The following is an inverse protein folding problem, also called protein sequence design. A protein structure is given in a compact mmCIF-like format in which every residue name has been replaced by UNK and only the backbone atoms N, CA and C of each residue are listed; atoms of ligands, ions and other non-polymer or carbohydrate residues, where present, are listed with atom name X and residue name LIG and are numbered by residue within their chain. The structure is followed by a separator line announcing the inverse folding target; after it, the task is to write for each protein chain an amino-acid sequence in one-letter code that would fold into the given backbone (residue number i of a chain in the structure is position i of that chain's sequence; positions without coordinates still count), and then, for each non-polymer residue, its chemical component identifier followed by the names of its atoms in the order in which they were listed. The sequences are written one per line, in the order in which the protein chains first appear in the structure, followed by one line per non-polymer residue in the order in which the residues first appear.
data_IF_115218817389
#
_entry.id   IF_115218817389
#
_cell.length_a   1.000
_cell.length_b   1.000
_cell.length_c   1.000
_cell.angle_alpha   90.00
_cell.angle_beta   90.00
_cell.angle_gamma   90.00
#
_symmetry.space_group_name_H-M   'P 1'
#
loop_
_entity.id
_entity.type
_entity.pdbx_description
1 polymer ?
#
# COMPACT_ATOMS: atom_id res chain seq x y z
N UNK A 1 16.81 24.68 -21.89
CA UNK A 1 15.79 24.65 -20.98
C UNK A 1 16.29 23.85 -19.81
N UNK A 2 16.23 23.82 -18.56
CA UNK A 2 16.35 22.82 -17.50
C UNK A 2 14.99 22.02 -17.16
N UNK A 3 14.56 21.08 -17.50
CA UNK A 3 13.64 20.58 -17.51
C UNK A 3 13.32 20.32 -15.56
N UNK A 4 12.81 20.66 -14.80
CA UNK A 4 12.01 20.93 -13.38
C UNK A 4 12.31 19.23 -12.97
N UNK A 5 12.77 19.02 -12.17
CA UNK A 5 12.83 17.97 -11.51
C UNK A 5 11.15 17.93 -10.58
N UNK A 6 10.28 16.99 -10.40
CA UNK A 6 9.32 17.16 -9.80
C UNK A 6 8.97 15.54 -8.72
N UNK A 7 9.04 16.51 -7.67
CA UNK A 7 8.32 15.00 -6.64
C UNK A 7 6.68 14.83 -6.68
N UNK A 8 6.27 13.82 -6.67
CA UNK A 8 4.57 13.41 -7.37
C UNK A 8 3.80 13.01 -5.51
N UNK A 9 2.79 12.80 -5.31
CA UNK A 9 2.39 12.80 -3.97
C UNK A 9 1.01 12.09 -4.62
N UNK A 10 0.49 10.74 -4.01
CA UNK A 10 -0.73 10.35 -3.72
C UNK A 10 -1.64 10.26 -2.79
N UNK A 11 -2.72 11.51 -2.65
CA UNK A 11 -3.62 11.81 -1.52
C UNK A 11 -4.89 11.04 -1.24
N UNK A 12 -4.71 10.18 -0.44
CA UNK A 12 -6.41 9.40 -0.38
C UNK A 12 -7.21 9.92 1.10
N UNK A 13 -8.00 10.35 0.70
CA UNK A 13 -9.26 10.58 1.45
C UNK A 13 -10.19 9.31 1.83
N UNK A 14 -10.41 8.99 2.84
CA UNK A 14 -10.87 7.83 3.19
C UNK A 14 -12.27 7.91 4.12
N UNK A 15 -13.74 7.75 3.71
CA UNK A 15 -14.09 7.63 4.51
C UNK A 15 -14.70 7.42 5.85
N UNK A 16 -15.04 8.50 6.74
CA UNK A 16 -14.61 8.18 8.12
C UNK A 16 -13.42 8.60 8.82
N UNK A 17 -12.11 8.38 8.13
CA UNK A 17 -10.75 9.09 8.66
C UNK A 17 -10.81 10.66 8.66
N UNK A 18 -10.14 11.12 9.64
CA UNK A 18 -10.05 12.20 9.93
C UNK A 18 -8.55 12.72 8.93
N UNK A 19 -7.35 11.88 8.88
CA UNK A 19 -6.59 12.07 8.33
C UNK A 19 -6.24 11.39 6.86
N UNK A 20 -5.66 12.00 5.58
CA UNK A 20 -5.54 11.98 4.56
C UNK A 20 -3.93 10.53 4.43
N UNK A 21 -3.83 9.43 4.05
CA UNK A 21 -2.86 9.07 3.58
C UNK A 21 -2.02 9.85 2.30
N UNK A 22 -0.64 10.20 2.15
CA UNK A 22 -0.16 11.19 1.83
C UNK A 22 1.14 10.29 1.65
N UNK A 23 1.30 9.55 0.36
CA UNK A 23 2.59 8.86 -0.20
C UNK A 23 3.47 9.80 -0.99
N UNK A 24 4.51 10.12 -0.94
CA UNK A 24 5.48 10.50 -2.18
C UNK A 24 5.55 9.41 -3.24
N UNK A 25 5.59 9.26 -4.58
CA UNK A 25 5.91 8.20 -5.30
C UNK A 25 6.68 8.71 -6.28
N UNK A 26 7.36 7.91 -6.96
CA UNK A 26 7.61 8.23 -8.48
C UNK A 26 7.08 8.38 -9.58
N UNK A 27 7.32 9.06 -10.62
CA UNK A 27 6.40 9.89 -11.84
C UNK A 27 5.69 8.32 -12.11
N UNK A 28 6.06 7.37 -12.50
CA UNK A 28 5.84 6.04 -12.95
C UNK A 28 5.06 5.52 -12.28
N UNK A 29 4.50 5.63 -10.84
CA UNK A 29 3.55 5.16 -9.74
C UNK A 29 2.32 5.95 -10.12
N UNK A 30 2.82 7.19 -10.13
CA UNK A 30 1.64 8.28 -10.14
C UNK A 30 0.59 8.37 -11.49
N UNK A 31 1.77 7.95 -12.30
CA UNK A 31 0.86 7.62 -13.64
C UNK A 31 0.35 6.14 -13.66
N UNK A 32 0.76 5.16 -13.09
CA UNK A 32 -0.03 4.07 -13.37
C UNK A 32 -1.29 4.04 -12.23
N UNK A 33 -1.08 4.87 -11.22
CA UNK A 33 -2.32 4.86 -10.01
C UNK A 33 -3.60 5.48 -11.18
N UNK A 34 -2.86 6.45 -11.83
CA UNK A 34 -3.98 7.30 -12.12
C UNK A 34 -4.83 6.82 -13.13
N UNK A 35 -3.93 5.87 -14.23
CA UNK A 35 -4.42 4.77 -15.18
C UNK A 35 -5.85 4.25 -15.02
N UNK A 36 -5.20 3.43 -13.55
CA UNK A 36 -6.24 2.23 -13.14
C UNK A 36 -7.70 2.95 -12.57
N UNK A 37 -6.97 4.07 -11.60
CA UNK A 37 -8.96 4.77 -11.42
C UNK A 37 -9.20 5.32 -12.95
N UNK A 38 -8.71 6.09 -13.46
CA UNK A 38 -9.17 6.56 -14.66
C UNK A 38 -10.18 5.78 -15.25
N UNK A 39 -9.36 4.26 -15.67
CA UNK A 39 -10.28 3.07 -16.21
C UNK A 39 -11.31 2.41 -14.92
N UNK A 40 -11.38 2.82 -14.06
CA UNK A 40 -11.85 1.87 -12.78
C UNK A 40 -12.45 3.04 -11.74
N UNK A 41 -13.77 3.74 -11.75
CA UNK A 41 -13.41 4.89 -11.15
C UNK A 41 -13.40 4.52 -9.74
N UNK A 42 -13.51 5.06 -8.82
CA UNK A 42 -13.59 4.57 -7.32
C UNK A 42 -14.65 4.48 -7.25
N UNK A 43 -15.14 3.11 -6.06
CA UNK A 43 -16.10 2.60 -5.94
C UNK A 43 -16.95 1.84 -7.08
N UNK A 44 -16.25 1.26 -7.91
CA UNK A 44 -16.38 0.32 -8.81
C UNK A 44 -16.26 -1.11 -8.41
N UNK A 45 -16.89 -1.33 -7.91
CA UNK A 45 -17.61 -2.92 -6.88
C UNK A 45 -16.65 -3.95 -7.44
N UNK A 46 -15.94 -4.40 -6.49
CA UNK A 46 -15.19 -5.49 -6.64
C UNK A 46 -13.58 -5.66 -7.01
N UNK A 47 -13.05 -4.37 -6.87
CA UNK A 47 -11.66 -4.19 -6.90
C UNK A 47 -10.66 -4.52 -6.12
N UNK A 48 -9.47 -5.73 -6.20
CA UNK A 48 -8.72 -5.67 -5.44
C UNK A 48 -7.72 -4.03 -4.82
N UNK A 49 -7.16 -4.34 -3.69
CA UNK A 49 -6.59 -3.29 -3.30
C UNK A 49 -5.81 -2.92 -4.45
N UNK A 50 -5.75 -1.54 -4.27
CA UNK A 50 -4.55 -0.64 -5.05
C UNK A 50 -3.26 -1.00 -4.38
N UNK A 51 -2.53 -1.85 -4.70
CA UNK A 51 -0.80 -1.78 -4.70
C UNK A 51 0.52 -1.10 -5.37
N UNK A 52 0.94 -0.32 -4.38
CA UNK A 52 2.23 0.79 -5.17
C UNK A 52 3.62 0.96 -4.03
N UNK A 53 4.33 1.25 -4.82
CA UNK A 53 5.84 1.41 -4.15
C UNK A 53 5.81 3.46 -4.01
N UNK A 54 6.19 3.49 -2.52
CA UNK A 54 6.60 5.04 -2.40
C UNK A 54 8.43 5.24 -2.46
N UNK A 55 8.69 6.69 -2.75
CA UNK A 55 9.99 6.68 -2.73
C UNK A 55 10.87 6.83 -1.40
N UNK A 56 10.39 6.59 -0.49
CA UNK A 56 10.97 6.63 0.72
C UNK A 56 10.93 5.04 1.46
N UNK A 57 10.39 4.27 0.90
CA UNK A 57 10.91 2.68 0.61
C UNK A 57 10.29 1.85 1.75
N UNK A 58 8.68 2.46 1.07
CA UNK A 58 7.19 1.65 1.56
C UNK A 58 6.44 0.49 0.61
N UNK A 59 5.85 -0.45 0.75
CA UNK A 59 4.88 -0.77 0.36
C UNK A 59 3.46 -1.00 0.44
N UNK A 60 2.23 -0.27 -0.04
CA UNK A 60 1.14 0.12 0.05
C UNK A 60 0.17 -0.42 -0.30
N UNK A 61 -0.81 -0.74 0.15
CA UNK A 61 -1.88 -1.90 -0.58
C UNK A 61 -3.24 -0.58 -0.02
N UNK A 62 -3.60 -0.23 -0.79
CA UNK A 62 -5.18 0.84 -0.46
C UNK A 62 -6.33 -0.01 -0.73
N UNK A 63 -7.39 -0.17 -0.31
CA UNK A 63 -8.43 -0.63 -0.71
C UNK A 63 -9.55 0.78 -1.27
N UNK A 64 -9.95 0.75 -2.14
CA UNK A 64 -10.47 1.68 -3.47
C UNK A 64 -11.97 1.74 -3.04
N UNK A 65 -12.50 0.87 -1.93
CA UNK A 65 -14.18 0.85 -1.94
C UNK A 65 -14.00 1.63 -0.64
N UNK A 66 -12.90 2.30 -0.26
CA UNK A 66 -13.46 3.30 1.04
C UNK A 66 -12.37 4.81 0.64
N UNK A 67 -12.06 5.32 -0.44
CA UNK A 67 -11.70 5.79 -0.99
C UNK A 67 -12.69 6.79 -1.41
N UNK A 68 -12.59 8.17 -0.78
CA UNK A 68 -13.81 8.91 -1.53
C UNK A 68 -13.26 10.22 -2.21
N UNK A 69 -11.71 10.73 -2.13
CA UNK A 69 -10.97 11.36 -3.29
C UNK A 69 -9.48 10.96 -3.40
N UNK A 70 -8.87 11.07 -4.47
CA UNK A 70 -7.71 10.59 -4.81
C UNK A 70 -7.54 11.94 -5.49
N UNK A 71 -6.52 12.80 -4.79
CA UNK A 71 -5.72 13.77 -5.16
C UNK A 71 -4.19 13.86 -5.38
N UNK A 72 -3.69 13.90 -7.00
CA UNK A 72 -2.81 14.04 -7.55
C UNK A 72 -2.02 14.87 -7.34
N UNK A 73 -0.48 14.77 -6.46
CA UNK A 73 -0.16 16.70 -5.98
C UNK A 73 0.93 16.21 -7.07
N UNK A 74 1.65 17.38 -7.49
CA UNK A 74 3.04 17.33 -7.93
C UNK A 74 3.74 19.15 -7.33
N UNK A 75 5.25 18.96 -7.27
CA UNK A 75 5.81 20.29 -6.62
C UNK A 75 7.21 20.02 -7.70
N UNK A 76 7.87 21.19 -7.84
CA UNK A 76 9.15 21.56 -7.61
C UNK A 76 10.38 20.86 -6.97
N UNK A 77 11.30 20.10 -7.13
CA UNK A 77 12.28 19.65 -6.03
C UNK A 77 13.68 19.40 -6.70
N UNK A 78 14.41 19.63 -5.78
CA UNK A 78 15.52 18.92 -6.20
C UNK A 78 15.42 17.24 -5.87
N UNK A 79 16.51 16.85 -6.51
CA UNK A 79 16.75 15.29 -6.78
C UNK A 79 17.28 15.13 -5.39
N UNK A 80 15.94 14.18 -4.45
CA UNK A 80 16.21 13.40 -3.24
C UNK A 80 16.47 11.65 -3.54
N UNK A 81 17.52 11.36 -2.98
CA UNK A 81 17.50 9.56 -3.38
C UNK A 81 16.33 9.02 -2.48
N UNK A 82 15.78 7.39 -3.21
CA UNK A 82 15.14 7.01 -2.90
C UNK A 82 15.33 6.50 -1.14
N UNK A 83 14.58 6.65 -0.01
CA UNK A 83 15.00 6.11 1.33
C UNK A 83 14.76 4.51 1.06
N UNK A 84 14.92 4.22 2.60
CA UNK A 84 14.23 3.12 3.10
C UNK A 84 13.76 3.32 4.32
N UNK A 85 12.20 2.53 4.10
CA UNK A 85 11.77 2.37 5.90
C UNK A 85 11.75 0.66 6.57
N UNK A 86 12.20 1.22 7.54
CA UNK A 86 12.45 -0.41 8.48
C UNK A 86 11.84 -0.23 9.71
N UNK A 87 10.27 0.70 9.52
CA UNK A 87 9.82 0.81 10.99
C UNK A 87 8.35 -0.62 10.60
N UNK A 88 7.80 -0.50 11.50
CA UNK A 88 6.83 -1.71 11.69
C UNK A 88 5.75 -1.75 10.85
N UNK A 89 5.18 -2.75 10.26
CA UNK A 89 3.81 -3.16 9.14
C UNK A 89 2.64 -2.18 10.14
N UNK A 90 2.07 -1.37 9.27
CA UNK A 90 1.06 -0.68 9.64
C UNK A 90 -0.42 -0.45 9.16
N UNK A 91 -1.35 -1.37 9.79
CA UNK A 91 -2.88 -1.76 9.41
C UNK A 91 -3.79 -0.54 9.97
N UNK A 92 -4.20 0.15 8.67
CA UNK A 92 -5.16 1.12 9.30
C UNK A 92 -6.95 0.42 9.21
N UNK A 93 -7.55 0.06 10.25
CA UNK A 93 -9.02 -0.47 9.81
C UNK A 93 -10.02 1.03 10.05
N UNK A 94 -10.90 0.18 9.76
CA UNK A 94 -12.56 0.84 9.74
C UNK A 94 -12.76 1.46 11.08
N UNK A 95 -12.93 2.51 11.06
CA UNK A 95 -13.98 2.47 12.66
C UNK A 95 -12.62 2.46 13.59
N UNK A 96 -11.39 2.23 13.17
CA UNK A 96 -10.09 2.57 14.33
C UNK A 96 -9.56 3.93 14.50
N UNK A 97 -9.45 3.96 15.48
CA UNK A 97 -8.52 6.03 15.68
C UNK A 97 -7.39 5.37 15.64
N UNK A 98 -6.53 4.21 16.16
CA UNK A 98 -4.62 4.58 15.89
C UNK A 98 -4.82 2.67 14.78
N UNK A 99 -3.75 2.86 13.94
CA UNK A 99 -3.50 1.77 13.47
C UNK A 99 -3.20 0.91 14.11
N UNK A 100 -3.70 -0.66 13.73
CA UNK A 100 -2.57 -1.45 14.49
C UNK A 100 -0.98 -1.51 13.95
N UNK A 101 -0.34 -2.00 15.14
CA UNK A 101 1.49 -1.58 14.51
C UNK A 101 1.70 -3.32 15.05
N UNK A 102 2.66 -3.86 13.79
CA UNK A 102 3.23 -4.97 14.06
C UNK A 102 4.68 -5.06 13.20
N UNK A 103 5.20 -6.40 13.61
CA UNK A 103 6.26 -6.76 12.32
C UNK A 103 5.62 -8.10 11.67
N UNK A 104 6.40 -8.66 10.04
CA UNK A 104 6.16 -9.79 9.69
C UNK A 104 7.76 -10.34 9.85
N UNK A 105 7.50 -12.12 10.35
CA UNK A 105 8.84 -12.64 10.82
C UNK A 105 9.25 -13.02 9.53
N UNK A 106 8.21 -13.56 8.19
CA UNK A 106 8.67 -14.53 7.30
C UNK A 106 8.23 -13.09 5.93
N UNK A 107 9.36 -12.73 5.21
CA UNK A 107 9.07 -11.85 4.02
C UNK A 107 8.07 -12.82 3.39
N UNK A 108 7.79 -14.24 3.03
CA UNK A 108 7.14 -15.06 1.69
C UNK A 108 5.81 -14.47 2.24
N UNK A 109 5.32 -14.44 3.27
CA UNK A 109 3.83 -14.31 4.25
C UNK A 109 3.68 -12.55 3.69
N UNK A 110 4.66 -11.56 3.67
CA UNK A 110 4.37 -9.99 3.20
C UNK A 110 4.08 -10.51 2.04
N UNK A 111 4.35 -11.26 0.67
CA UNK A 111 4.42 -11.10 -0.15
C UNK A 111 2.89 -11.82 -0.64
N UNK A 112 2.47 -13.00 -0.39
CA UNK A 112 1.23 -13.60 -0.24
C UNK A 112 0.31 -12.80 0.38
N UNK A 113 0.23 -11.93 1.05
CA UNK A 113 -0.27 -11.15 1.96
C UNK A 113 -0.46 -10.14 0.43
N UNK A 114 0.01 -9.02 -0.10
CA UNK A 114 0.13 -8.17 -0.79
C UNK A 114 -1.12 -8.80 -2.46
N UNK A 115 -0.37 -10.05 -2.64
CA UNK A 115 -0.59 -10.74 -3.77
C UNK A 115 -2.25 -11.30 -3.35
N UNK A 116 -2.72 -11.70 -1.96
CA UNK A 116 -4.14 -11.85 -1.52
C UNK A 116 -5.26 -10.64 -1.67
N UNK A 117 -4.33 -9.41 -1.38
CA UNK A 117 -4.83 -8.50 -1.16
C UNK A 117 -5.14 -7.65 -3.00
N UNK A 118 -4.49 -8.29 -3.54
CA UNK A 118 -4.57 -7.39 -5.68
C UNK A 118 -5.99 -8.33 -5.62
N UNK A 119 -6.13 -9.71 -5.27
CA UNK A 119 -7.40 -10.84 -5.35
C UNK A 119 -8.55 -10.21 -5.04
N UNK A 120 -8.48 -8.92 -4.15
CA UNK A 120 -9.71 -7.94 -3.05
C UNK A 120 -10.43 -9.33 -2.20
N UNK A 121 -11.30 -8.02 -1.69
CA UNK A 121 -12.08 -8.93 -0.03
C UNK A 121 -13.27 -10.11 -0.95
N UNK A 122 -13.22 -9.87 -1.81
CA UNK A 122 -14.59 -10.78 -2.60
C UNK A 122 -14.30 -11.83 -2.67
N UNK A 123 -12.60 -12.56 -3.39
CA UNK A 123 -12.40 -13.13 -3.29
C UNK A 123 -11.39 -13.99 -2.09
N UNK A 124 -10.61 -13.06 -1.30
CA UNK A 124 -9.81 -13.35 -0.17
C UNK A 124 -10.36 -12.59 0.57
N UNK A 125 -11.39 -13.14 1.76
CA UNK A 125 -12.39 -12.29 2.57
C UNK A 125 -11.45 -12.29 3.71
N UNK A 126 -10.40 -12.68 4.07
CA UNK A 126 -9.51 -12.67 5.12
C UNK A 126 -7.95 -12.89 4.66
N UNK A 127 -6.67 -12.39 5.40
CA UNK A 127 -5.63 -12.73 5.03
C UNK A 127 -5.19 -12.68 6.25
N UNK A 128 -3.81 -13.34 6.54
CA UNK A 128 -3.11 -13.76 8.03
C UNK A 128 -1.83 -13.75 7.45
N UNK A 129 -0.70 -13.52 8.60
CA UNK A 129 0.72 -13.69 8.89
C UNK A 129 1.56 -13.72 10.15
N UNK A 130 2.28 -14.43 10.75
CA UNK A 130 2.77 -14.78 11.72
C UNK A 130 3.78 -13.21 12.28
N UNK A 131 3.66 -12.76 13.40
CA UNK A 131 3.79 -11.79 13.92
C UNK A 131 5.45 -11.74 14.48
N UNK A 132 6.20 -10.95 14.90
CA UNK A 132 7.90 -11.44 15.27
C UNK A 132 7.63 -12.04 16.46
N UNK A 133 6.84 -12.80 17.16
CA UNK A 133 6.58 -13.34 18.36
C UNK A 133 6.03 -14.76 17.94
N UNK A 134 5.51 -15.01 16.58
CA UNK A 134 4.88 -16.20 16.05
C UNK A 134 3.59 -16.19 16.24
N UNK A 135 2.86 -15.03 16.67
CA UNK A 135 1.65 -15.04 16.64
C UNK A 135 0.91 -14.51 15.86
N UNK A 136 -0.36 -15.31 15.10
CA UNK A 136 -1.12 -15.16 14.15
C UNK A 136 -2.18 -14.18 14.33
N UNK A 137 -1.67 -13.04 13.30
CA UNK A 137 -2.64 -11.82 12.66
C UNK A 137 -3.45 -12.69 11.83
N UNK A 138 -4.39 -12.19 12.08
CA UNK A 138 -5.73 -12.18 10.95
C UNK A 138 -6.48 -10.83 10.31
N UNK A 139 -6.63 -10.83 9.32
CA UNK A 139 -7.22 -9.46 8.79
C UNK A 139 -8.50 -9.73 8.04
N UNK A 140 -9.62 -9.12 8.16
CA UNK A 140 -10.73 -8.82 7.67
C UNK A 140 -10.53 -8.03 6.35
N UNK A 141 -10.33 -8.24 5.41
CA UNK A 141 -10.08 -7.56 4.40
C UNK A 141 -11.07 -6.88 3.63
N UNK A 142 -12.30 -6.68 3.74
CA UNK A 142 -13.11 -5.70 4.12
C UNK A 142 -13.28 -4.82 4.66
N UNK A 143 -12.64 -4.95 6.10
CA UNK A 143 -12.57 -3.68 7.31
C UNK A 143 -10.73 -2.94 7.10
N UNK A 144 -10.01 -3.60 6.20
CA UNK A 144 -8.53 -2.96 5.90
C UNK A 144 -9.09 -1.63 5.34
N UNK A 145 -8.88 -0.39 5.63
CA UNK A 145 -8.72 0.87 4.46
C UNK A 145 -7.34 0.37 3.95
N UNK A 146 -6.18 0.89 4.00
CA UNK A 146 -4.84 0.34 3.80
C UNK A 146 -3.74 -0.26 4.65
N UNK A 147 -3.02 -0.83 4.26
CA UNK A 147 -1.44 -1.50 4.45
C UNK A 147 -0.39 -0.87 4.67
N UNK A 148 0.61 -0.82 5.22
CA UNK A 148 2.21 0.00 5.06
C UNK A 148 2.86 -1.22 5.56
N UNK A 149 3.35 -1.63 4.68
CA UNK A 149 4.98 -2.48 5.43
C UNK A 149 6.61 -1.83 4.78
N UNK A 150 7.35 -2.47 5.00
CA UNK A 150 8.94 -2.19 4.30
C UNK A 150 8.71 -2.63 2.97
N UNK A 151 9.02 -1.86 1.68
CA UNK A 151 8.98 -2.19 0.64
C UNK A 151 10.34 -3.75 0.61
N UNK A 152 11.69 -3.70 1.67
CA UNK A 152 12.17 -4.43 1.36
C UNK A 152 12.03 -5.98 1.57
N UNK A 153 11.33 -6.10 2.72
CA UNK A 153 10.84 -7.13 2.96
C UNK A 153 9.71 -7.97 1.67
N UNK A 154 8.73 -7.07 1.29
CA UNK A 154 7.69 -7.55 0.37
C UNK A 154 8.75 -8.25 -0.99
N UNK A 155 9.93 -7.26 -1.54
CA UNK A 155 10.98 -7.13 -2.77
C UNK A 155 11.84 -8.73 -1.96
N UNK A 156 11.99 -9.02 -0.69
CA UNK A 156 13.06 -10.05 -0.31
C UNK A 156 11.91 -11.32 -0.23
N UNK A 157 10.17 -11.65 0.29
CA UNK A 157 9.38 -12.26 -0.22
C UNK A 157 9.43 -12.75 -1.74
N UNK A 158 9.05 -11.87 -2.67
CA UNK A 158 9.08 -11.86 -4.23
C UNK A 158 10.11 -12.84 -4.48
N UNK A 159 11.55 -12.52 -4.34
CA UNK A 159 12.81 -13.30 -4.66
C UNK A 159 12.71 -14.41 -4.18
N UNK A 160 12.13 -15.15 -2.63
CA UNK A 160 12.03 -16.10 -2.41
C UNK A 160 11.40 -17.33 -3.34
N UNK A 161 10.22 -16.81 -3.38
CA UNK A 161 8.95 -17.57 -4.51
C UNK A 161 9.46 -17.65 -5.78
N UNK A 162 10.37 -16.79 -6.03
CA UNK A 162 10.80 -17.21 -7.72
C UNK A 162 12.09 -17.07 -7.56
N UNK A 163 12.86 -17.96 -6.58
CA UNK A 163 13.85 -19.00 -6.89
C UNK A 163 13.36 -20.66 -6.84
N UNK A 164 12.17 -20.68 -5.61
CA UNK A 164 11.85 -21.99 -5.42
C UNK A 164 10.54 -22.72 -6.43
N UNK A 165 10.65 -21.63 -7.55
CA UNK A 165 10.04 -22.35 -9.11
C UNK A 165 11.08 -22.59 -10.09
#
# INVERSE_FOLDING_TARGET
MAQGVYRYFLKFFFRGQVEPLVAEVLERERDRVREIVAANPVNATNEGFLCFDTVDGKSVAVNPNFVQVLHILFEPSFPSGPGRYEGPVLMYMRDADDPFETFIEDPEQAYDLFFHLENGPDVVPAVSFDDEDGEQVIIAARELLFIVIPRHVLEEGRQLVEEDM
#
